data_IF_380434501503
#
_entry.id   IF_380434501503
#
_cell.length_a   1.000
_cell.length_b   1.000
_cell.length_c   1.000
_cell.angle_alpha   90.00
_cell.angle_beta   90.00
_cell.angle_gamma   90.00
#
_symmetry.space_group_name_H-M   'P 1'
#
loop_
_entity.id
_entity.type
_entity.pdbx_description
1 polymer ?
#
# COMPACT_ATOMS: atom_id res chain seq x y z
N UNK A 1 -71.87 33.47 -27.38
CA UNK A 1 -70.59 33.82 -26.40
C UNK A 1 -69.83 32.77 -26.05
N UNK A 2 -69.02 32.31 -26.71
CA UNK A 2 -68.00 31.03 -26.19
C UNK A 2 -66.54 31.22 -25.79
N UNK A 3 -66.71 30.98 -24.53
CA UNK A 3 -65.60 30.75 -23.42
C UNK A 3 -64.37 30.08 -23.68
N UNK A 4 -63.23 30.05 -24.20
CA UNK A 4 -62.19 29.29 -24.48
C UNK A 4 -61.78 28.65 -22.93
N UNK A 5 -61.62 27.97 -22.60
CA UNK A 5 -60.26 27.28 -21.53
C UNK A 5 -59.14 27.46 -21.97
N UNK A 6 -58.09 27.84 -21.63
CA UNK A 6 -56.78 27.95 -21.35
C UNK A 6 -56.65 26.54 -20.48
N UNK A 7 -55.99 25.40 -21.13
CA UNK A 7 -55.67 24.80 -20.31
C UNK A 7 -53.90 24.92 -19.78
N UNK A 8 -53.21 25.61 -18.99
CA UNK A 8 -51.73 25.79 -18.56
C UNK A 8 -51.15 24.64 -17.97
N UNK A 9 -50.11 23.78 -18.98
CA UNK A 9 -49.37 23.15 -18.37
C UNK A 9 -48.14 23.02 -17.93
N UNK A 10 -48.25 22.78 -16.54
CA UNK A 10 -47.22 22.90 -15.56
C UNK A 10 -46.36 22.23 -16.15
N UNK A 11 -44.89 22.55 -16.63
CA UNK A 11 -43.68 21.58 -16.71
C UNK A 11 -42.79 21.77 -15.24
N UNK A 12 -42.75 20.89 -14.87
CA UNK A 12 -42.29 20.65 -13.59
C UNK A 12 -40.55 19.77 -14.27
N UNK A 13 -39.56 20.62 -14.03
CA UNK A 13 -38.52 20.12 -14.32
C UNK A 13 -37.94 19.86 -13.04
N UNK A 14 -37.54 18.68 -12.75
CA UNK A 14 -37.17 17.90 -11.74
C UNK A 14 -36.03 18.03 -12.13
N UNK A 15 -35.16 19.10 -11.28
CA UNK A 15 -33.62 19.12 -10.96
C UNK A 15 -33.26 17.80 -9.98
N UNK A 16 -32.84 16.74 -10.92
CA UNK A 16 -32.08 15.65 -10.27
C UNK A 16 -30.62 16.09 -9.74
N UNK A 17 -30.42 16.66 -8.47
CA UNK A 17 -29.15 17.11 -8.10
C UNK A 17 -29.16 15.57 -7.82
N UNK A 18 -27.60 15.05 -8.27
CA UNK A 18 -26.65 14.38 -8.34
C UNK A 18 -25.71 14.73 -7.02
N UNK A 19 -26.36 14.18 -6.44
CA UNK A 19 -25.34 14.30 -4.97
C UNK A 19 -23.95 13.05 -5.51
N UNK A 20 -23.29 14.21 -5.72
CA UNK A 20 -21.34 13.31 -5.73
C UNK A 20 -20.89 12.83 -4.27
N UNK A 21 -21.16 11.59 -4.16
CA UNK A 21 -20.36 11.03 -2.89
C UNK A 21 -19.16 11.81 -2.42
N UNK A 22 -19.18 12.21 -1.38
CA UNK A 22 -17.69 12.81 -0.78
C UNK A 22 -16.88 11.92 -1.38
N UNK A 23 -15.52 12.28 -1.94
CA UNK A 23 -14.41 12.04 -2.25
C UNK A 23 -13.59 11.53 -0.89
N UNK A 24 -13.97 10.40 -0.25
CA UNK A 24 -12.78 10.26 1.09
C UNK A 24 -11.19 10.29 0.76
N UNK A 25 -10.88 11.05 0.86
CA UNK A 25 -9.36 11.62 0.85
C UNK A 25 -8.97 10.74 2.05
N UNK A 26 -8.14 9.66 1.71
CA UNK A 26 -7.19 8.91 2.94
C UNK A 26 -6.88 9.89 3.80
N UNK A 27 -7.27 10.01 4.79
CA UNK A 27 -6.58 9.98 6.07
C UNK A 27 -4.81 9.70 6.09
N UNK A 28 -3.39 10.50 6.31
CA UNK A 28 -2.37 9.86 6.41
C UNK A 28 -2.43 8.54 7.04
N UNK A 29 -1.35 7.49 6.47
CA UNK A 29 -1.71 6.66 6.93
C UNK A 29 -0.02 6.08 6.63
N UNK A 30 0.52 5.49 7.59
CA UNK A 30 2.14 5.48 7.31
C UNK A 30 2.36 3.96 7.32
N UNK A 31 2.49 3.03 6.91
CA UNK A 31 3.30 1.34 7.25
C UNK A 31 4.21 1.13 7.00
N UNK A 32 5.20 1.53 7.86
CA UNK A 32 6.58 1.37 8.63
C UNK A 32 6.89 0.02 9.81
N UNK A 33 8.11 0.27 10.28
CA UNK A 33 8.36 -0.69 11.08
C UNK A 33 7.44 -0.61 12.66
N UNK A 34 6.47 0.26 13.06
CA UNK A 34 5.67 0.43 14.24
C UNK A 34 4.29 -0.24 13.30
N UNK A 35 3.87 0.00 12.14
CA UNK A 35 3.07 -1.06 11.84
C UNK A 35 3.31 -2.82 12.02
N UNK A 36 4.65 -3.31 11.95
CA UNK A 36 4.86 -4.17 12.32
C UNK A 36 4.41 -4.78 13.55
N UNK A 37 4.96 -4.39 14.70
CA UNK A 37 4.43 -3.91 15.88
C UNK A 37 3.17 -4.24 16.54
N UNK A 38 1.77 -3.60 15.53
CA UNK A 38 0.93 -3.06 15.75
C UNK A 38 0.20 -4.03 14.97
N UNK A 39 0.31 -4.91 14.54
CA UNK A 39 -0.31 -6.29 13.15
C UNK A 39 -1.06 -7.31 13.92
N UNK A 40 -0.24 -7.69 15.23
CA UNK A 40 -1.12 -8.54 16.61
C UNK A 40 -2.09 -7.79 16.89
N UNK A 41 -2.32 -6.91 17.05
CA UNK A 41 -3.35 -5.99 17.59
C UNK A 41 -4.95 -5.62 16.41
N UNK A 42 -4.66 -6.26 15.57
CA UNK A 42 -5.58 -6.34 14.68
C UNK A 42 -6.94 -7.46 15.02
N UNK A 43 -8.15 -6.81 15.03
CA UNK A 43 -9.01 -7.75 15.36
C UNK A 43 -8.78 -8.73 14.48
N UNK A 44 -9.44 -10.51 15.15
CA UNK A 44 -9.53 -11.12 14.00
C UNK A 44 -10.56 -11.07 12.77
N UNK A 45 -12.01 -10.59 12.75
CA UNK A 45 -13.02 -10.34 11.98
C UNK A 45 -12.36 -8.90 11.07
N UNK A 46 -11.27 -8.08 11.13
CA UNK A 46 -10.86 -7.42 10.23
C UNK A 46 -10.19 -7.99 8.86
N UNK A 47 -9.51 -9.02 8.94
CA UNK A 47 -9.12 -9.53 8.17
C UNK A 47 -10.22 -10.28 6.82
N UNK A 48 -11.38 -10.70 7.16
CA UNK A 48 -12.40 -10.52 6.27
C UNK A 48 -13.28 -9.60 5.80
N UNK A 49 -13.09 -8.56 6.61
CA UNK A 49 -13.61 -7.04 6.08
C UNK A 49 -12.68 -6.65 5.02
N UNK A 50 -11.03 -6.72 5.17
CA UNK A 50 -9.92 -6.53 4.36
C UNK A 50 -9.84 -7.31 3.01
N UNK A 51 -10.39 -8.22 3.31
CA UNK A 51 -10.64 -9.47 1.73
C UNK A 51 -11.69 -9.21 0.81
N UNK A 52 -13.11 -8.29 1.78
CA UNK A 52 -14.29 -7.77 1.48
C UNK A 52 -14.38 -6.96 0.50
N UNK A 53 -13.28 -5.80 1.24
CA UNK A 53 -13.16 -4.45 0.29
C UNK A 53 -12.42 -4.31 -0.39
N UNK A 54 -10.83 -5.08 -0.57
CA UNK A 54 -9.98 -4.42 -1.44
C UNK A 54 -9.91 -5.22 -3.01
N UNK A 55 -9.73 -4.80 -3.93
CA UNK A 55 -9.27 -5.50 -5.14
C UNK A 55 -8.03 -4.66 -5.79
N UNK A 56 -7.01 -5.33 -5.32
CA UNK A 56 -5.72 -4.14 -5.69
C UNK A 56 -5.23 -5.06 -6.86
N UNK A 57 -4.24 -3.66 -7.19
CA UNK A 57 -3.13 -3.90 -8.49
C UNK A 57 -1.61 -3.63 -7.83
N UNK A 58 -0.85 -4.69 -8.00
CA UNK A 58 0.41 -4.33 -7.63
C UNK A 58 1.14 -4.83 -8.91
N UNK A 59 2.46 -3.84 -9.02
CA UNK A 59 3.30 -3.32 -9.97
C UNK A 59 4.76 -3.96 -9.47
N UNK A 60 5.06 -4.73 -9.56
CA UNK A 60 6.12 -5.00 -8.63
C UNK A 60 7.53 -6.07 -9.64
N UNK A 61 8.50 -6.19 -9.47
CA UNK A 61 9.80 -7.26 -9.34
C UNK A 61 10.37 -7.41 -8.03
N UNK A 62 11.65 -8.08 -8.15
CA UNK A 62 11.74 -8.65 -6.77
C UNK A 62 11.86 -8.19 -5.81
N UNK A 63 12.05 -6.75 -5.58
CA UNK A 63 12.04 -6.72 -4.14
C UNK A 63 10.48 -6.36 -3.88
N UNK A 64 9.92 -5.84 -4.85
CA UNK A 64 8.31 -5.89 -4.40
C UNK A 64 7.89 -7.22 -4.07
N UNK A 65 8.25 -8.38 -4.80
CA UNK A 65 7.47 -9.50 -4.16
C UNK A 65 7.94 -10.23 -2.90
N UNK A 66 9.05 -9.25 -2.27
CA UNK A 66 8.87 -9.67 -0.60
C UNK A 66 7.75 -9.34 -0.06
N UNK A 67 7.00 -8.65 -0.08
CA UNK A 67 5.54 -8.21 0.59
C UNK A 67 4.44 -9.68 -0.05
N UNK A 68 4.51 -9.80 -1.02
CA UNK A 68 4.08 -11.35 -1.60
C UNK A 68 4.56 -12.42 -0.70
N UNK A 69 5.71 -12.95 -1.03
CA UNK A 69 6.22 -14.06 0.01
C UNK A 69 5.89 -13.86 1.14
N UNK A 70 5.88 -12.52 1.95
CA UNK A 70 5.52 -12.56 3.44
C UNK A 70 4.47 -12.84 3.57
N UNK A 71 3.15 -12.61 2.53
CA UNK A 71 1.90 -12.71 2.74
C UNK A 71 1.83 -14.08 2.95
N UNK A 72 2.45 -15.21 2.24
CA UNK A 72 2.37 -16.38 2.07
C UNK A 72 2.89 -17.15 3.04
N UNK A 73 3.65 -16.27 3.67
CA UNK A 73 4.55 -17.04 4.71
C UNK A 73 3.06 -17.23 6.13
N UNK A 74 2.65 -16.22 6.15
CA UNK A 74 1.68 -15.61 7.02
C UNK A 74 0.76 -16.84 6.97
N UNK A 75 0.33 -16.92 5.57
CA UNK A 75 -1.09 -18.25 5.18
C UNK A 75 -0.86 -19.47 5.77
N UNK A 76 0.64 -19.42 5.80
CA UNK A 76 1.12 -20.90 6.05
C UNK A 76 1.31 -20.82 7.29
N UNK A 77 1.77 -19.92 8.19
CA UNK A 77 1.63 -19.88 9.43
C UNK A 77 0.11 -20.06 10.46
N UNK A 78 -0.72 -19.76 9.74
CA UNK A 78 -2.50 -19.67 10.40
C UNK A 78 -2.95 -20.26 9.78
N UNK A 79 -2.64 -21.46 9.14
CA UNK A 79 -3.41 -22.68 8.58
C UNK A 79 -3.43 -23.60 9.95
N UNK A 80 -2.13 -23.85 9.98
CA UNK A 80 -1.99 -24.91 11.77
C UNK A 80 -2.91 -23.89 12.83
N UNK A 81 -2.83 -22.97 13.37
CA UNK A 81 -3.60 -22.27 13.91
C UNK A 81 -5.15 -21.65 14.33
N UNK A 82 -5.53 -20.75 13.21
CA UNK A 82 -6.43 -20.62 12.31
C UNK A 82 -6.48 -20.72 11.03
N UNK A 83 -7.20 -21.64 10.72
CA UNK A 83 -7.51 -21.93 9.08
C UNK A 83 -8.22 -20.64 8.59
N UNK A 84 -7.52 -19.94 7.62
CA UNK A 84 -8.19 -18.75 6.43
C UNK A 84 -7.82 -17.58 6.86
N UNK A 85 -7.31 -17.20 8.14
CA UNK A 85 -7.59 -15.81 8.77
C UNK A 85 -6.78 -14.95 7.80
N UNK A 86 -5.50 -15.61 7.67
CA UNK A 86 -4.69 -14.39 6.67
C UNK A 86 -4.94 -14.55 5.30
N UNK A 87 -5.69 -15.61 5.15
CA UNK A 87 -6.12 -15.81 3.43
C UNK A 87 -5.54 -14.69 2.58
N UNK A 88 -5.10 -14.57 1.65
CA UNK A 88 -5.10 -13.15 0.71
C UNK A 88 -5.68 -12.35 0.06
N UNK A 89 -6.32 -10.83 0.21
CA UNK A 89 -6.80 -10.37 -0.45
C UNK A 89 -6.93 -10.69 -1.94
N UNK A 90 -7.73 -10.05 -2.64
CA UNK A 90 -7.67 -10.05 -3.82
C UNK A 90 -6.46 -9.18 -4.64
N UNK A 91 -5.46 -10.09 -4.90
CA UNK A 91 -4.27 -8.66 -5.59
C UNK A 91 -3.76 -9.49 -6.76
N UNK A 92 -4.08 -8.56 -7.91
CA UNK A 92 -3.69 -8.78 -8.93
C UNK A 92 -1.71 -8.25 -9.04
N UNK A 93 -0.72 -9.04 -9.52
CA UNK A 93 0.78 -8.65 -9.63
C UNK A 93 0.56 -8.67 -10.66
N UNK A 94 1.32 -7.57 -11.37
CA UNK A 94 1.66 -7.32 -12.54
C UNK A 94 3.54 -7.21 -12.44
N UNK A 95 4.25 -7.44 -13.58
CA UNK A 95 5.66 -7.09 -13.95
C UNK A 95 5.64 -5.65 -14.82
N UNK A 96 6.10 -4.95 -15.02
CA UNK A 96 7.47 -4.03 -13.90
C UNK A 96 7.05 -3.66 -12.87
N UNK A 97 8.06 -2.59 -12.21
CA UNK A 97 8.37 -1.99 -11.59
C UNK A 97 8.33 -0.71 -11.74
N UNK A 98 8.19 0.31 -10.83
CA UNK A 98 8.51 1.78 -10.98
C UNK A 98 9.57 2.01 -12.37
N UNK A 99 10.72 1.60 -12.08
CA UNK A 99 11.57 1.93 -12.78
C UNK A 99 11.52 1.81 -14.54
N UNK A 100 9.98 1.14 -14.68
CA UNK A 100 9.52 1.01 -15.63
C UNK A 100 8.71 2.26 -16.15
N UNK A 101 9.53 2.85 -17.38
CA UNK A 101 8.58 4.37 -17.56
C UNK A 101 7.26 4.28 -18.08
N UNK A 102 6.24 3.31 -18.75
CA UNK A 102 5.05 3.55 -18.93
C UNK A 102 4.20 2.81 -17.64
N UNK A 103 4.40 2.63 -16.44
CA UNK A 103 4.32 2.05 -15.42
C UNK A 103 2.68 3.09 -14.91
N UNK A 104 2.48 4.39 -15.16
CA UNK A 104 1.30 4.99 -15.13
C UNK A 104 0.53 4.47 -16.42
N UNK A 105 0.82 4.41 -17.39
CA UNK A 105 0.19 4.02 -18.55
C UNK A 105 -0.56 2.57 -18.25
N UNK A 106 0.31 1.62 -17.60
CA UNK A 106 -0.23 0.90 -17.79
C UNK A 106 -1.23 0.10 -16.54
N UNK A 107 -1.23 1.20 -15.33
CA UNK A 107 -2.08 1.43 -13.95
C UNK A 107 -3.36 2.06 -14.95
N UNK A 108 -3.59 2.85 -15.55
CA UNK A 108 -4.36 3.45 -16.57
C UNK A 108 -5.06 2.39 -17.32
N UNK A 109 -4.33 1.86 -18.10
CA UNK A 109 -4.51 0.86 -18.97
C UNK A 109 -5.40 -0.07 -17.95
N UNK A 110 -4.77 -1.13 -17.17
CA UNK A 110 -5.18 -1.67 -16.10
C UNK A 110 -6.90 -1.19 -15.21
N UNK A 111 -7.20 -0.32 -14.74
CA UNK A 111 -8.23 0.49 -13.95
C UNK A 111 -9.12 0.54 -15.50
N UNK A 112 -8.97 0.84 -16.57
CA UNK A 112 -9.90 1.13 -17.55
C UNK A 112 -10.72 -0.56 -18.08
N UNK A 113 -9.86 -1.41 -17.68
CA UNK A 113 -10.32 -2.96 -17.86
C UNK A 113 -11.21 -3.83 -16.28
N UNK A 114 -11.04 -3.15 -15.19
CA UNK A 114 -10.76 -3.90 -13.92
C UNK A 114 -11.51 -2.52 -12.74
N UNK A 115 -12.78 -1.66 -13.38
CA UNK A 115 -13.05 -0.52 -13.06
C UNK A 115 -13.29 -1.27 -11.26
N UNK A 116 -13.50 -2.23 -10.74
CA UNK A 116 -13.44 -2.53 -9.33
C UNK A 116 -12.97 -2.39 -8.58
N UNK A 117 -11.02 -2.56 -9.30
CA UNK A 117 -9.89 -2.12 -8.74
C UNK A 117 -9.84 -0.83 -7.69
N UNK A 118 -9.94 -0.84 -6.43
CA UNK A 118 -9.88 0.21 -5.52
C UNK A 118 -8.74 0.72 -4.99
N UNK A 119 -7.19 -0.17 -4.76
CA UNK A 119 -6.45 -0.03 -4.54
C UNK A 119 -5.45 -0.16 -5.37
N UNK A 120 -4.32 0.55 -5.42
CA UNK A 120 -3.00 0.92 -6.10
C UNK A 120 -1.64 0.96 -5.74
N UNK A 121 -0.59 -0.04 -6.01
CA UNK A 121 0.64 0.31 -5.42
C UNK A 121 1.49 -0.35 -6.33
N UNK A 122 2.57 0.25 -6.08
CA UNK A 122 3.98 0.02 -7.25
C UNK A 122 5.17 0.03 -6.15
N UNK A 123 5.85 -1.17 -6.36
CA UNK A 123 7.37 -1.28 -5.64
C UNK A 123 8.63 -0.47 -6.48
N UNK A 124 9.61 -0.06 -6.11
CA UNK A 124 10.56 0.05 -6.41
C UNK A 124 11.60 -1.52 -6.57
N UNK A 125 12.70 -1.17 -7.15
CA UNK A 125 13.74 -2.45 -7.68
C UNK A 125 15.01 -1.28 -7.24
N UNK A 126 16.22 -1.28 -7.98
CA UNK A 126 17.36 -0.46 -7.43
C UNK A 126 17.25 0.89 -7.86
N UNK A 127 15.91 1.33 -8.50
CA UNK A 127 16.12 2.88 -9.58
C UNK A 127 16.54 3.84 -8.35
N UNK A 128 15.63 4.02 -7.30
CA UNK A 128 15.65 5.22 -6.69
C UNK A 128 16.97 4.84 -5.81
N UNK A 129 18.10 4.55 -5.88
CA UNK A 129 19.56 5.32 -5.25
C UNK A 129 20.07 5.82 -6.51
N UNK A 130 19.76 5.81 -7.69
CA UNK A 130 20.50 6.25 -9.03
C UNK A 130 19.72 7.17 -9.14
N UNK A 131 18.42 7.76 -8.46
CA UNK A 131 17.40 8.90 -9.33
C UNK A 131 17.94 10.15 -8.50
N UNK A 132 17.93 11.40 -9.60
CA UNK A 132 18.14 12.67 -9.04
C UNK A 132 16.72 13.37 -8.73
N UNK A 133 17.09 14.61 -7.71
CA UNK A 133 15.41 14.38 -7.15
C UNK A 133 14.19 15.67 -7.87
N UNK A 134 14.61 15.93 -9.29
CA UNK A 134 13.62 15.94 -10.46
C UNK A 134 12.73 14.48 -10.59
N UNK A 135 13.47 13.42 -10.75
CA UNK A 135 12.98 11.96 -11.19
C UNK A 135 12.27 11.36 -10.03
N UNK A 136 12.46 11.46 -8.85
CA UNK A 136 11.98 11.19 -7.86
C UNK A 136 10.64 12.34 -7.64
N UNK A 137 10.53 13.56 -8.24
CA UNK A 137 9.18 14.77 -8.35
C UNK A 137 8.32 14.58 -9.56
N UNK A 138 9.27 13.92 -10.47
CA UNK A 138 8.08 12.84 -11.46
C UNK A 138 6.82 11.97 -11.09
N UNK A 139 8.25 11.03 -10.79
CA UNK A 139 7.14 10.22 -9.45
C UNK A 139 5.99 10.92 -9.13
N UNK A 140 6.17 11.10 -7.71
CA UNK A 140 5.20 12.07 -7.06
C UNK A 140 4.48 12.45 -7.70
N UNK A 141 4.35 13.14 -8.76
CA UNK A 141 3.77 14.26 -9.29
C UNK A 141 2.49 13.17 -10.68
N UNK A 142 3.02 12.49 -11.23
CA UNK A 142 2.33 10.79 -11.87
C UNK A 142 1.66 10.48 -10.75
N UNK A 143 1.71 9.89 -9.73
CA UNK A 143 0.70 9.51 -8.22
C UNK A 143 0.05 10.46 -8.35
N UNK A 144 0.09 11.86 -7.72
CA UNK A 144 -0.57 12.18 -7.57
C UNK A 144 -1.66 12.72 -8.39
N UNK A 145 -1.09 12.83 -9.78
CA UNK A 145 -2.16 12.76 -10.55
C UNK A 145 -3.22 11.80 -10.92
N UNK A 146 -2.70 10.64 -11.05
CA UNK A 146 -3.60 9.27 -11.42
C UNK A 146 -4.34 9.31 -9.64
N UNK A 147 -4.32 9.46 -8.49
CA UNK A 147 -5.24 10.04 -7.75
C UNK A 147 -6.41 11.04 -8.31
N UNK A 148 -5.93 11.91 -8.61
CA UNK A 148 -6.99 13.27 -9.03
C UNK A 148 -8.06 12.28 -10.41
N UNK A 149 -7.35 11.54 -11.46
CA UNK A 149 -7.99 10.99 -12.44
C UNK A 149 -8.97 9.89 -11.88
N UNK A 150 -8.20 9.23 -10.81
CA UNK A 150 -9.08 8.21 -10.51
C UNK A 150 -9.69 8.49 -8.53
N UNK A 151 -10.54 9.40 -8.50
CA UNK A 151 -10.79 9.79 -7.19
C UNK A 151 -11.30 8.56 -5.80
N UNK A 152 -11.86 7.58 -6.86
CA UNK A 152 -12.12 6.09 -5.80
C UNK A 152 -11.20 5.02 -5.55
N UNK A 153 -10.36 5.10 -6.04
CA UNK A 153 -8.79 4.58 -6.53
C UNK A 153 -7.97 5.04 -5.14
N UNK A 154 -7.57 4.09 -4.37
CA UNK A 154 -6.12 4.45 -3.25
C UNK A 154 -5.21 4.08 -4.16
N UNK A 155 -4.35 5.47 -3.92
CA UNK A 155 -2.94 5.15 -4.27
C UNK A 155 -1.80 4.68 -3.11
N UNK A 156 -1.08 4.15 -3.23
CA UNK A 156 -0.13 3.55 -2.43
C UNK A 156 0.98 3.60 -2.44
N UNK A 157 1.94 5.42 -2.11
CA UNK A 157 3.30 5.77 -2.20
C UNK A 157 4.45 4.56 -1.51
N UNK A 158 5.58 4.19 -1.85
CA UNK A 158 6.17 3.60 -1.19
C UNK A 158 7.56 3.85 -1.41
N UNK A 159 8.75 3.96 -0.68
CA UNK A 159 9.89 3.61 -0.82
C UNK A 159 10.76 2.62 -1.15
N UNK A 160 12.06 3.43 -1.86
CA UNK A 160 12.86 2.03 -1.99
C UNK A 160 13.14 1.38 -0.71
N UNK A 161 14.26 0.27 -0.95
CA UNK A 161 14.36 -0.57 -0.11
C UNK A 161 15.98 -0.16 -0.14
N UNK A 162 16.52 -0.32 1.36
CA UNK A 162 17.69 -0.24 1.80
C UNK A 162 19.19 -1.09 0.44
N UNK A 163 20.00 0.48 0.93
CA UNK A 163 21.00 0.02 -0.56
C UNK A 163 22.50 -0.32 0.31
N UNK A 164 22.74 -0.24 1.80
CA UNK A 164 24.14 -0.49 2.37
C UNK A 164 24.69 1.21 2.40
N UNK A 165 24.28 2.64 1.49
CA UNK A 165 24.75 3.43 1.28
C UNK A 165 24.43 4.76 2.95
N UNK A 166 23.67 4.22 3.83
CA UNK A 166 23.48 4.42 4.71
C UNK A 166 22.83 6.19 4.63
N UNK A 167 22.49 7.17 5.80
CA UNK A 167 21.95 8.54 6.01
C UNK A 167 22.33 9.28 5.42
N UNK A 168 24.06 9.01 4.73
CA UNK A 168 24.05 10.19 3.49
C UNK A 168 24.38 9.30 2.33
N UNK A 169 23.60 8.69 1.61
CA UNK A 169 23.13 8.09 0.35
C UNK A 169 22.07 8.99 -0.26
N UNK A 170 22.30 8.73 -1.53
CA UNK A 170 21.12 9.23 -2.42
C UNK A 170 19.75 8.59 -2.19
N UNK A 171 19.69 7.56 -2.14
CA UNK A 171 18.48 6.36 -1.73
C UNK A 171 17.83 6.75 -0.40
N UNK A 172 18.88 7.45 0.62
CA UNK A 172 18.47 8.09 1.91
C UNK A 172 17.57 9.17 1.74
N UNK A 173 18.07 10.19 0.71
CA UNK A 173 17.47 11.44 0.53
C UNK A 173 16.34 12.11 -0.37
N UNK A 174 16.45 10.44 -1.25
CA UNK A 174 14.79 10.33 -2.51
C UNK A 174 14.19 9.80 -1.18
N UNK A 175 14.01 8.71 -0.30
CA UNK A 175 13.47 8.21 0.10
C UNK A 175 12.35 9.69 1.40
N UNK A 176 13.45 10.12 1.76
CA UNK A 176 12.99 11.55 2.80
C UNK A 176 11.73 12.62 1.62
N UNK A 177 12.20 12.48 0.67
CA UNK A 177 11.22 13.37 -0.66
C UNK A 177 10.36 12.89 -0.71
N UNK A 178 9.67 10.92 -0.53
CA UNK A 178 8.84 10.80 -0.43
C UNK A 178 8.17 10.42 0.74
N UNK A 179 8.77 10.50 1.76
CA UNK A 179 7.96 10.61 3.31
C UNK A 179 7.71 12.19 3.33
N UNK A 180 8.44 13.28 3.24
CA UNK A 180 8.37 14.96 3.71
C UNK A 180 6.67 14.70 2.68
N UNK A 181 7.23 13.88 1.06
CA UNK A 181 5.47 14.48 0.60
C UNK A 181 4.18 13.53 0.78
N UNK A 182 4.40 12.53 1.05
CA UNK A 182 3.46 12.00 1.89
C UNK A 182 2.72 12.55 3.24
N UNK A 183 3.60 12.70 3.99
CA UNK A 183 3.14 13.57 5.14
C UNK A 183 2.65 15.04 5.09
N UNK A 184 3.22 15.72 4.26
CA UNK A 184 2.77 17.17 4.13
C UNK A 184 1.09 16.86 2.95
N UNK A 185 1.03 16.00 2.40
CA UNK A 185 0.30 15.70 1.42
C UNK A 185 -1.41 14.73 1.92
N UNK A 186 -1.09 14.37 3.30
CA UNK A 186 -2.09 13.25 3.84
C UNK A 186 -1.65 11.93 3.03
N UNK A 187 -1.21 11.78 2.19
CA UNK A 187 -0.98 10.28 1.68
C UNK A 187 -0.69 9.16 2.15
N UNK A 188 -1.27 7.92 1.79
CA UNK A 188 -0.89 6.39 2.26
C UNK A 188 0.44 6.37 1.77
N UNK A 189 1.68 5.79 2.86
CA UNK A 189 2.86 5.37 2.57
C UNK A 189 3.03 4.04 2.78
N UNK A 190 3.50 3.25 1.78
CA UNK A 190 4.36 1.97 2.57
C UNK A 190 6.14 1.91 2.55
N UNK A 191 6.58 2.63 3.91
CA UNK A 191 7.52 2.80 4.45
C UNK A 191 8.17 1.29 4.32
N UNK A 192 8.69 1.18 3.48
CA UNK A 192 9.65 0.05 2.70
C UNK A 192 11.31 -0.21 3.79
N UNK A 193 11.75 1.02 3.39
CA UNK A 193 12.97 1.47 3.69
C UNK A 193 12.84 1.27 5.07
N UNK A 194 12.30 1.99 6.07
CA UNK A 194 12.04 2.50 7.33
C UNK A 194 11.41 0.78 8.28
N UNK A 195 10.83 -0.21 7.48
CA UNK A 195 10.66 -1.59 7.95
C UNK A 195 11.90 -2.36 7.95
N UNK A 196 12.52 -2.12 6.46
CA UNK A 196 13.79 -3.29 6.87
C UNK A 196 15.04 -2.29 7.66
N UNK A 197 15.02 -1.45 7.97
CA UNK A 197 16.12 -0.41 9.18
C UNK A 197 15.84 -0.57 10.53
N UNK A 198 14.46 -1.44 10.82
CA UNK A 198 14.32 -1.68 12.55
C UNK A 198 14.11 -3.55 12.63
N UNK A 199 14.77 -4.07 13.51
CA UNK A 199 14.01 -5.34 13.83
C UNK A 199 12.81 -5.26 14.63
N UNK A 200 12.09 -6.29 14.87
CA UNK A 200 11.23 -6.22 15.43
C UNK A 200 11.36 -5.63 17.01
N UNK A 201 12.14 -5.64 17.51
CA UNK A 201 12.30 -5.10 18.81
C UNK A 201 12.47 -3.37 19.21
N UNK A 202 12.59 -3.09 17.67
CA UNK A 202 12.71 -1.24 17.17
C UNK A 202 14.48 -1.19 17.56
N UNK A 203 15.17 -1.74 17.50
CA UNK A 203 16.73 -1.44 17.84
C UNK A 203 16.65 -0.95 16.00
N UNK A 204 17.38 0.10 15.61
CA UNK A 204 17.45 0.99 14.28
C UNK A 204 19.19 0.36 13.54
N UNK A 205 18.66 0.19 12.40
CA UNK A 205 20.01 -0.08 11.49
C UNK A 205 20.16 0.52 10.22
N UNK A 206 20.79 1.91 10.82
CA UNK A 206 20.90 3.24 9.54
C UNK A 206 21.43 2.32 7.90
N UNK A 207 22.88 2.07 8.38
CA UNK A 207 23.25 1.26 7.47
C UNK A 207 23.23 0.03 6.99
N UNK A 208 22.16 -0.26 7.13
CA UNK A 208 21.95 -1.50 6.22
C UNK A 208 21.34 -1.41 5.08
N UNK A 209 21.31 -2.89 4.39
CA UNK A 209 21.34 -3.07 3.39
C UNK A 209 19.96 -3.80 2.88
N UNK A 210 19.21 -3.93 1.82
CA UNK A 210 18.38 -5.26 1.36
C UNK A 210 18.49 -7.05 1.81
N UNK A 211 19.45 -7.00 2.02
CA UNK A 211 19.87 -7.92 2.75
C UNK A 211 19.36 -8.69 4.14
N UNK A 212 19.15 -7.51 4.77
CA UNK A 212 19.07 -7.16 6.58
C UNK A 212 19.85 -8.00 7.12
N UNK A 213 21.02 -7.01 7.44
CA UNK A 213 21.90 -7.29 8.37
C UNK A 213 21.49 -8.14 9.70
N UNK A 214 20.80 -7.65 10.02
CA UNK A 214 20.16 -7.69 11.52
C UNK A 214 19.46 -8.99 11.78
N UNK A 215 18.45 -9.51 10.76
CA UNK A 215 17.66 -10.51 10.83
C UNK A 215 18.47 -11.88 11.16
N UNK A 216 19.60 -12.18 11.25
CA UNK A 216 20.09 -13.94 11.37
C UNK A 216 20.61 -13.14 12.82
N UNK A 217 20.96 -12.75 13.56
CA UNK A 217 21.30 -12.24 14.88
C UNK A 217 20.04 -12.40 15.74
N UNK A 218 18.94 -11.60 14.87
CA UNK A 218 17.83 -11.52 15.77
C UNK A 218 17.12 -13.08 15.78
N UNK A 219 17.38 -13.75 14.64
CA UNK A 219 16.13 -15.21 14.75
C UNK A 219 17.44 -15.98 15.66
N UNK A 220 18.64 -15.49 16.01
CA UNK A 220 19.01 -16.56 17.02
C UNK A 220 18.47 -16.94 18.21
N UNK A 221 18.20 -15.73 18.83
CA UNK A 221 17.31 -15.41 20.18
C UNK A 221 15.54 -15.87 19.75
N UNK A 222 15.20 -15.39 18.80
CA UNK A 222 13.85 -15.60 18.41
C UNK A 222 13.84 -16.41 17.80
N UNK A 223 11.93 -16.54 17.68
CA UNK A 223 10.89 -17.53 16.63
C UNK A 223 11.26 -17.05 15.22
N UNK A 224 11.44 -16.93 14.11
CA UNK A 224 11.48 -16.89 13.04
C UNK A 224 10.96 -17.51 11.59
N UNK A 225 10.16 -16.94 10.86
CA UNK A 225 9.92 -17.86 9.65
C UNK A 225 10.43 -18.60 9.10
N UNK A 226 10.12 -19.68 8.68
CA UNK A 226 11.23 -20.42 7.19
C UNK A 226 10.52 -20.58 6.28
N UNK A 227 11.37 -19.91 5.10
CA UNK A 227 10.63 -20.23 3.56
C UNK A 227 11.32 -20.60 2.98
N UNK A 228 10.43 -21.72 2.20
CA UNK A 228 11.12 -22.64 0.87
C UNK A 228 11.60 -21.71 -0.59
N UNK A 229 11.22 -20.73 -0.61
CA UNK A 229 11.72 -20.01 -1.42
C UNK A 229 12.06 -18.85 -0.60
N UNK A 230 13.52 -18.43 -1.78
CA UNK A 230 14.40 -16.96 -1.13
C UNK A 230 13.57 -15.41 -1.07
N UNK A 231 13.15 -15.41 0.21
CA UNK A 231 12.77 -13.84 0.10
C UNK A 231 13.66 -12.61 -0.72
N UNK A 232 13.49 -12.36 -1.86
CA UNK A 232 14.08 -11.88 -3.04
C UNK A 232 15.05 -10.93 -2.44
N UNK A 233 16.15 -11.37 -2.42
CA UNK A 233 17.19 -10.14 -1.94
C UNK A 233 17.97 -9.94 -0.30
N UNK A 234 16.95 -10.70 0.39
CA UNK A 234 16.98 -10.34 1.83
C UNK A 234 16.25 -11.89 2.15
N UNK A 235 15.87 -11.81 3.81
CA UNK A 235 15.83 -13.14 4.55
C UNK A 235 14.10 -13.05 5.16
N UNK A 236 14.10 -14.44 5.49
CA UNK A 236 12.26 -15.00 5.64
C UNK A 236 11.49 -13.66 6.43
N UNK A 237 12.39 -13.57 7.99
CA UNK A 237 11.76 -12.51 8.52
C UNK A 237 11.66 -10.92 8.26
N UNK A 238 12.12 -10.20 7.04
CA UNK A 238 12.06 -9.82 6.46
C UNK A 238 10.74 -9.47 5.42
N UNK A 239 10.75 -10.33 4.82
CA UNK A 239 9.69 -10.67 3.86
C UNK A 239 8.04 -10.62 4.99
N UNK A 240 8.20 -11.34 6.16
CA UNK A 240 7.46 -11.57 7.03
C UNK A 240 6.71 -10.24 7.69
N UNK A 241 8.31 -9.18 8.04
CA UNK A 241 7.79 -8.04 8.27
C UNK A 241 6.70 -7.24 7.45
N UNK A 242 6.99 -7.39 6.09
CA UNK A 242 6.42 -6.51 5.18
C UNK A 242 5.04 -6.73 4.90
N UNK A 243 4.83 -8.42 4.91
CA UNK A 243 3.22 -8.59 4.87
C UNK A 243 3.00 -7.89 6.12
N UNK A 244 3.01 -7.75 7.49
CA UNK A 244 2.32 -7.66 8.42
C UNK A 244 2.80 -6.35 8.46
N UNK A 245 2.90 -5.48 8.08
CA UNK A 245 3.29 -3.89 7.54
C UNK A 245 2.20 -3.59 6.56
N UNK A 246 1.73 -4.31 5.68
CA UNK A 246 1.23 -4.63 4.64
C UNK A 246 -0.35 -4.71 5.13
N UNK A 247 -1.02 -5.78 5.72
CA UNK A 247 -2.11 -5.94 6.24
C UNK A 247 -2.48 -4.73 7.52
N UNK A 248 -1.47 -4.33 8.63
CA UNK A 248 -2.13 -3.06 9.19
C UNK A 248 -2.29 -1.86 8.47
N UNK A 249 -1.68 -1.51 7.62
CA UNK A 249 -2.12 -0.90 6.58
C UNK A 249 -3.64 -0.68 5.76
N UNK A 250 -3.65 -1.98 5.39
CA UNK A 250 -5.06 -2.07 4.70
C UNK A 250 -6.02 -1.97 5.81
N UNK A 251 -5.68 -2.51 7.17
CA UNK A 251 -6.82 -2.32 8.21
C UNK A 251 -6.81 -1.11 8.51
N UNK A 252 -5.88 -0.15 8.55
CA UNK A 252 -5.96 0.84 8.53
C UNK A 252 -6.60 2.22 7.20
N UNK A 253 -6.95 1.84 6.34
CA UNK A 253 -7.76 2.35 5.23
C UNK A 253 -8.90 1.97 5.74
N UNK A 254 -9.44 0.94 6.56
CA UNK A 254 -11.49 0.78 6.50
C UNK A 254 -11.31 1.72 7.64
N UNK A 255 -12.58 2.23 7.78
CA UNK A 255 -13.12 3.19 8.21
C UNK A 255 -13.72 1.80 10.05
N UNK A 256 -13.08 3.20 10.83
CA UNK A 256 -13.43 2.17 12.35
C UNK A 256 -14.84 1.88 12.19
N UNK A 257 -14.84 0.04 12.70
CA UNK A 257 -16.92 -0.19 12.76
C UNK A 257 -17.43 1.17 13.74
N UNK A 258 -18.73 2.05 13.19
CA UNK A 258 -19.31 3.01 13.75
C UNK A 258 -20.05 1.77 15.05
N UNK A 259 -19.83 1.83 15.89
CA UNK A 259 -20.62 0.84 17.14
C UNK A 259 -21.58 1.67 17.23
N UNK A 260 -23.05 1.18 16.74
CA UNK A 260 -23.88 1.93 17.82
C UNK A 260 -23.57 1.17 18.91
N UNK A 261 -23.66 2.67 20.01
CA UNK A 261 -23.68 3.06 21.38
C UNK A 261 -25.29 2.40 21.18
N UNK A 262 -25.44 1.51 22.04
CA UNK A 262 -26.63 1.14 22.77
C UNK A 262 -26.71 1.70 23.81
#
# INVERSE_FOLDING_TARGET
MSIKWWKSVLVVTALCCVAGSPVVQAALVVADHQAVTQFPLIPADRFDQIRAQFSIYYGHTSHGSQVVTGIGLLEIEDDTLFPGRYDRPLIYEDDPDLGYPEWETKTRDYLAVYPQTNLVIWSWCGQLSGYAPYEVNDYLNRMNQLERDYPNVIFVYMTGHLDGSGPLGTLYGNNQMIRSFCTVNQKVLFDFADIENYDPDGNYYPDGSDWCEWCSSWCETHACPSCSEECAHSQCINCYNKAKAFWWMLHSLIPPLTGTLQ
#
